data_IF_880602833593
#
_entry.id   IF_880602833593
#
_cell.length_a   1.000
_cell.length_b   1.000
_cell.length_c   1.000
_cell.angle_alpha   90.00
_cell.angle_beta   90.00
_cell.angle_gamma   90.00
#
_symmetry.space_group_name_H-M   'P 1'
#
loop_
_entity.id
_entity.type
_entity.pdbx_description
1 polymer ?
#
# COMPACT_ATOMS: atom_id res chain seq x y z
N UNK A 1 18.34 -2.45 40.66
CA UNK A 1 17.80 -3.85 39.80
C UNK A 1 16.35 -2.78 38.81
N UNK A 2 16.72 -2.88 37.96
CA UNK A 2 15.59 -2.12 37.17
C UNK A 2 14.08 -3.05 36.90
N UNK A 3 13.09 -2.80 37.47
CA UNK A 3 12.30 -3.44 37.36
C UNK A 3 11.70 -3.83 36.23
N UNK A 4 11.92 -5.13 34.89
CA UNK A 4 11.23 -5.22 34.05
C UNK A 4 9.86 -5.04 33.37
N UNK A 5 9.28 -4.24 32.95
CA UNK A 5 7.95 -4.16 32.32
C UNK A 5 7.70 -5.48 32.33
N UNK A 6 6.78 -5.84 32.68
CA UNK A 6 6.13 -7.06 31.65
C UNK A 6 4.93 -5.97 30.26
N UNK A 7 5.43 -7.23 29.34
CA UNK A 7 4.79 -6.76 28.61
C UNK A 7 2.96 -7.38 28.62
N UNK A 8 2.24 -5.93 28.15
CA UNK A 8 0.97 -5.88 28.18
C UNK A 8 0.04 -5.74 26.55
N UNK A 9 -1.05 -6.59 26.28
CA UNK A 9 -1.47 -6.56 25.05
C UNK A 9 -2.68 -5.32 25.36
N UNK A 10 -3.46 -4.49 24.31
CA UNK A 10 -4.26 -4.03 24.55
C UNK A 10 -5.61 -4.57 23.59
N UNK A 11 -4.97 -4.82 22.29
CA UNK A 11 -5.80 -5.53 20.88
C UNK A 11 -6.74 -6.28 21.08
N UNK A 12 -6.98 -7.33 21.86
CA UNK A 12 -7.99 -8.59 22.05
C UNK A 12 -7.72 -9.23 23.60
N UNK A 13 -9.04 -9.29 24.40
CA UNK A 13 -8.92 -9.94 25.45
C UNK A 13 -10.06 -11.27 25.34
N UNK A 14 -9.76 -12.23 26.21
CA UNK A 14 -11.29 -13.10 26.10
C UNK A 14 -11.33 -13.59 27.66
N UNK A 15 -12.77 -14.11 27.41
CA UNK A 15 -13.21 -14.90 28.94
C UNK A 15 -13.10 -16.30 28.10
N UNK A 16 -14.08 -16.62 29.12
CA UNK A 16 -14.80 -18.09 29.39
C UNK A 16 -16.29 -18.13 28.06
N UNK A 17 -16.55 -16.73 28.55
CA UNK A 17 -18.19 -16.47 27.52
C UNK A 17 -17.95 -15.08 26.85
N UNK A 18 -16.38 -14.53 26.94
CA UNK A 18 -16.57 -13.06 26.17
C UNK A 18 -15.06 -12.97 25.32
N UNK A 19 -15.34 -12.54 24.14
CA UNK A 19 -14.59 -12.18 23.70
C UNK A 19 -14.18 -10.44 23.29
N UNK A 20 -12.79 -9.95 23.19
CA UNK A 20 -13.17 -8.15 23.34
C UNK A 20 -12.22 -7.86 22.63
N UNK A 21 -12.59 -6.96 21.25
CA UNK A 21 -11.09 -6.28 20.47
C UNK A 21 -11.63 -4.77 20.82
N UNK A 22 -10.29 -5.18 21.85
CA UNK A 22 -9.84 -3.49 22.76
C UNK A 22 -10.89 -3.40 24.07
N UNK A 23 -11.70 -2.44 23.78
CA UNK A 23 -12.60 -2.11 24.51
C UNK A 23 -14.02 -2.68 24.67
N UNK A 24 -14.15 -3.04 22.88
CA UNK A 24 -15.55 -3.78 22.36
C UNK A 24 -15.83 -5.54 22.62
N UNK A 25 -17.22 -5.54 23.05
CA UNK A 25 -17.35 -6.75 23.23
C UNK A 25 -17.32 -7.42 21.36
N UNK A 26 -17.07 -8.41 20.65
CA UNK A 26 -16.71 -8.88 19.79
C UNK A 26 -17.87 -9.38 19.29
N UNK A 27 -18.92 -9.83 19.98
CA UNK A 27 -20.45 -10.45 19.60
C UNK A 27 -21.59 -9.50 19.85
N UNK A 28 -21.47 -8.71 20.83
CA UNK A 28 -22.44 -7.53 20.99
C UNK A 28 -22.11 -6.52 20.34
N UNK A 29 -21.10 -5.60 20.46
CA UNK A 29 -20.80 -4.50 20.01
C UNK A 29 -20.08 -4.60 18.22
N UNK A 30 -19.03 -5.57 17.49
CA UNK A 30 -18.64 -5.83 16.18
C UNK A 30 -19.48 -6.66 15.44
N UNK A 31 -20.22 -7.90 15.60
CA UNK A 31 -20.63 -8.74 14.77
C UNK A 31 -21.81 -8.11 14.28
N UNK A 32 -22.30 -8.22 12.94
CA UNK A 32 -23.41 -7.70 12.26
C UNK A 32 -23.58 -6.00 12.48
N UNK A 33 -22.55 -5.44 13.22
CA UNK A 33 -22.96 -3.89 13.59
C UNK A 33 -21.92 -3.37 13.34
N UNK A 34 -20.54 -3.94 12.59
CA UNK A 34 -19.68 -3.23 11.92
C UNK A 34 -19.46 -4.17 10.96
N UNK A 35 -18.49 -3.29 9.23
CA UNK A 35 -18.03 -3.93 8.65
C UNK A 35 -16.23 -4.01 8.57
N UNK A 36 -15.86 -5.47 8.27
CA UNK A 36 -14.54 -5.67 7.87
C UNK A 36 -13.88 -4.70 8.36
N UNK A 37 -13.82 -3.42 7.24
CA UNK A 37 -12.81 -2.71 7.27
C UNK A 37 -12.57 -1.62 8.66
N UNK A 38 -14.04 -1.18 8.91
CA UNK A 38 -13.96 -0.47 10.33
C UNK A 38 -13.06 -1.22 11.51
N UNK A 39 -13.73 -2.46 11.35
CA UNK A 39 -13.27 -2.95 12.48
C UNK A 39 -11.37 -3.08 12.55
N UNK A 40 -10.92 -3.58 11.49
CA UNK A 40 -9.70 -2.99 10.67
C UNK A 40 -8.83 -1.88 10.80
N UNK A 41 -9.27 -0.52 10.85
CA UNK A 41 -9.02 0.19 10.76
C UNK A 41 -9.00 0.75 12.50
N UNK A 42 -10.08 0.29 13.02
CA UNK A 42 -10.43 0.98 14.54
C UNK A 42 -8.74 0.18 15.35
N UNK A 43 -8.70 -0.78 14.92
CA UNK A 43 -7.31 -1.93 15.31
C UNK A 43 -6.05 -1.47 14.96
N UNK A 44 -6.11 -1.12 13.93
CA UNK A 44 -4.47 0.06 13.45
C UNK A 44 -4.65 1.35 14.05
N UNK A 45 -5.41 2.00 14.35
CA UNK A 45 -4.89 3.28 14.48
C UNK A 45 -5.77 3.63 16.32
N UNK A 46 -6.20 2.50 16.60
CA UNK A 46 -6.47 2.31 18.27
C UNK A 46 -7.82 3.49 18.54
N UNK A 47 -8.55 4.18 17.21
CA UNK A 47 -9.65 4.86 17.60
C UNK A 47 -10.84 4.59 16.67
N UNK A 48 -12.10 5.23 17.26
CA UNK A 48 -12.98 5.13 16.08
C UNK A 48 -12.48 5.47 14.95
N UNK A 49 -13.17 4.76 13.71
CA UNK A 49 -12.94 5.07 12.35
C UNK A 49 -13.85 6.17 11.71
N UNK A 50 -13.68 7.86 11.56
CA UNK A 50 -14.62 8.86 10.80
C UNK A 50 -15.26 8.37 9.61
N UNK A 51 -16.14 8.67 9.19
CA UNK A 51 -16.91 7.89 8.19
C UNK A 51 -15.97 8.18 6.56
N UNK A 52 -15.12 9.80 6.16
CA UNK A 52 -14.47 9.92 5.67
C UNK A 52 -13.17 8.63 5.70
N UNK A 53 -12.83 8.45 6.93
CA UNK A 53 -11.99 7.32 6.61
C UNK A 53 -12.23 6.30 5.95
N UNK A 54 -13.44 5.98 6.25
CA UNK A 54 -14.15 4.25 5.72
C UNK A 54 -13.88 4.51 3.99
N UNK A 55 -14.44 5.69 3.38
CA UNK A 55 -14.47 6.17 2.28
C UNK A 55 -12.85 5.68 1.43
N UNK A 56 -12.00 7.03 2.26
CA UNK A 56 -10.81 6.84 1.80
C UNK A 56 -9.93 5.34 1.91
N UNK A 57 -10.10 4.29 2.95
CA UNK A 57 -9.49 3.21 2.86
C UNK A 57 -10.34 2.04 2.18
N UNK A 58 -11.31 2.30 1.87
CA UNK A 58 -12.17 1.40 1.28
C UNK A 58 -11.67 1.83 -0.41
N UNK A 59 -11.59 2.53 -0.76
CA UNK A 59 -11.42 3.10 -1.85
C UNK A 59 -9.25 3.08 -2.51
N UNK A 60 -8.84 2.75 -1.50
CA UNK A 60 -6.91 2.62 -1.57
C UNK A 60 -6.87 1.21 -1.22
N UNK A 61 -7.64 0.39 -0.33
CA UNK A 61 -7.52 -0.76 -0.65
C UNK A 61 -8.01 -1.28 -1.89
N UNK A 62 -9.10 -0.89 -2.87
CA UNK A 62 -9.42 -1.35 -3.92
C UNK A 62 -8.44 -0.91 -5.15
N UNK A 63 -7.87 0.09 -4.73
CA UNK A 63 -6.69 0.44 -5.70
C UNK A 63 -5.21 -0.34 -5.64
N UNK A 64 -5.12 -0.41 -4.21
CA UNK A 64 -4.13 -1.77 -4.75
C UNK A 64 -4.23 -3.11 -4.43
N UNK A 65 -5.31 -3.31 -5.10
CA UNK A 65 -5.43 -4.85 -4.82
C UNK A 65 -4.90 -5.64 -5.60
N UNK A 66 -4.90 -4.97 -6.80
CA UNK A 66 -4.92 -5.87 -8.09
C UNK A 66 -4.08 -5.07 -9.08
N UNK A 67 -3.07 -5.80 -9.89
CA UNK A 67 -2.71 -5.24 -10.93
C UNK A 67 -2.02 -6.34 -11.85
N UNK A 68 -2.79 -7.43 -12.19
CA UNK A 68 -2.62 -8.24 -12.93
C UNK A 68 -1.72 -9.18 -12.82
N UNK A 69 -0.55 -10.38 -13.44
CA UNK A 69 0.61 -11.08 -12.92
C UNK A 69 1.39 -10.24 -12.75
N UNK A 70 1.56 -9.81 -11.44
CA UNK A 70 2.69 -9.08 -10.84
C UNK A 70 3.34 -10.38 -10.48
N UNK A 71 4.71 -10.06 -9.87
CA UNK A 71 5.58 -10.90 -9.33
C UNK A 71 5.10 -11.73 -8.36
N UNK A 72 3.98 -10.78 -7.70
CA UNK A 72 3.40 -11.34 -6.35
C UNK A 72 2.40 -12.57 -6.87
N UNK A 73 1.37 -12.14 -7.72
CA UNK A 73 0.60 -12.91 -8.32
C UNK A 73 1.04 -14.35 -9.11
N UNK A 74 2.25 -14.37 -9.72
CA UNK A 74 3.00 -15.12 -10.39
C UNK A 74 3.74 -15.61 -9.41
N UNK A 75 4.10 -15.37 -8.64
CA UNK A 75 4.82 -16.70 -7.43
C UNK A 75 3.42 -16.73 -6.42
N UNK A 76 2.38 -16.70 -5.98
CA UNK A 76 1.43 -17.38 -5.64
C UNK A 76 0.73 -18.10 -6.48
N UNK A 77 0.80 -18.20 -7.69
CA UNK A 77 -0.13 -19.31 -8.52
C UNK A 77 0.85 -20.19 -8.77
N UNK A 78 2.38 -20.24 -8.81
CA UNK A 78 3.65 -21.15 -9.20
C UNK A 78 3.38 -21.92 -7.63
N UNK A 79 3.58 -21.17 -6.33
CA UNK A 79 3.46 -21.90 -5.40
C UNK A 79 2.68 -22.72 -5.00
N UNK A 80 1.05 -22.50 -5.56
CA UNK A 80 -0.63 -23.13 -5.19
C UNK A 80 -0.21 -24.42 -6.60
N UNK A 81 0.21 -24.02 -7.40
CA UNK A 81 -0.02 -24.97 -8.51
C UNK A 81 1.24 -26.48 -7.78
N UNK A 82 2.24 -26.01 -6.86
CA UNK A 82 3.29 -26.60 -6.50
C UNK A 82 2.65 -27.72 -5.39
N UNK A 83 2.04 -26.51 -4.45
CA UNK A 83 1.26 -27.35 -3.35
C UNK A 83 0.03 -26.86 -2.79
N UNK A 84 -0.80 -27.49 -3.38
CA UNK A 84 -1.98 -26.97 -3.49
C UNK A 84 -3.13 -27.15 -2.10
N UNK A 85 -2.56 -28.27 -1.08
CA UNK A 85 -3.37 -27.94 0.07
C UNK A 85 -2.76 -26.86 0.89
N UNK A 86 -1.73 -25.91 0.41
CA UNK A 86 -0.84 -25.02 1.01
C UNK A 86 -1.22 -23.62 0.86
N UNK A 87 -2.34 -23.40 1.02
CA UNK A 87 -3.55 -22.49 0.60
C UNK A 87 -2.21 -20.92 1.34
N UNK A 88 -1.93 -20.99 1.94
CA UNK A 88 -1.46 -19.88 3.05
C UNK A 88 -0.31 -19.62 2.83
N UNK A 89 0.88 -20.88 2.65
CA UNK A 89 1.77 -20.88 1.55
C UNK A 89 1.85 -20.05 0.18
N UNK A 90 1.07 -20.35 -0.51
CA UNK A 90 1.24 -19.75 -1.64
C UNK A 90 1.05 -18.07 -1.41
N UNK A 91 -0.34 -17.83 -0.65
CA UNK A 91 -0.36 -15.98 0.18
C UNK A 91 0.59 -15.62 0.37
N UNK A 92 1.38 -16.26 1.04
CA UNK A 92 2.84 -15.83 1.62
C UNK A 92 3.80 -15.74 1.03
N UNK A 93 4.24 -16.54 -0.04
CA UNK A 93 5.19 -16.44 -1.02
C UNK A 93 4.85 -14.74 -2.06
N UNK A 94 3.32 -14.40 -2.31
CA UNK A 94 2.91 -13.23 -3.47
C UNK A 94 3.33 -12.31 -2.38
N UNK A 95 2.85 -12.48 -1.17
CA UNK A 95 3.43 -11.15 -0.07
C UNK A 95 4.43 -10.66 0.14
N UNK A 96 5.67 -11.73 0.34
CA UNK A 96 7.02 -11.95 0.39
C UNK A 96 7.64 -10.83 -0.86
N UNK A 97 6.78 -10.84 -2.09
CA UNK A 97 7.30 -9.64 -3.43
C UNK A 97 6.81 -8.52 -3.03
N UNK A 98 5.80 -7.96 -1.70
CA UNK A 98 5.77 -7.02 -1.27
C UNK A 98 6.99 -6.13 -0.51
N UNK A 99 7.55 -5.13 -1.45
CA UNK A 99 9.08 -4.39 -0.68
C UNK A 99 9.07 -3.05 -1.96
N UNK A 100 10.31 -2.34 -1.67
CA UNK A 100 10.25 -1.29 -2.08
C UNK A 100 10.43 -0.74 -3.53
N UNK A 101 10.53 -1.84 -4.59
CA UNK A 101 10.39 -1.87 -5.94
C UNK A 101 8.81 -2.21 -6.05
N UNK A 102 8.11 -2.58 -5.25
CA UNK A 102 6.36 -3.09 -6.06
C UNK A 102 5.41 -2.61 -4.44
N UNK A 103 4.56 -1.81 -4.53
CA UNK A 103 3.97 -0.37 -3.34
C UNK A 103 4.55 -0.46 -2.71
N UNK A 104 5.58 -0.18 -1.78
CA UNK A 104 6.54 0.00 -0.66
C UNK A 104 6.85 1.63 -1.00
N UNK A 105 6.42 1.78 -2.28
CA UNK A 105 6.87 3.73 -2.18
C UNK A 105 5.83 4.79 -2.35
N UNK A 106 4.78 4.16 -1.62
CA UNK A 106 4.16 4.84 -0.71
C UNK A 106 4.50 5.08 0.75
N UNK A 107 5.22 4.32 1.41
CA UNK A 107 5.73 4.53 2.67
C UNK A 107 6.91 5.42 2.70
N UNK A 108 7.44 5.23 1.33
CA UNK A 108 8.90 6.74 1.16
C UNK A 108 8.04 7.55 1.02
N UNK A 109 7.19 7.80 -0.33
CA UNK A 109 6.48 8.84 -0.52
C UNK A 109 5.56 9.84 1.09
N UNK A 110 5.04 9.02 1.45
CA UNK A 110 4.85 9.68 2.87
C UNK A 110 6.18 10.38 4.11
N UNK A 111 7.09 9.42 3.78
CA UNK A 111 8.46 10.26 4.71
C UNK A 111 8.58 11.41 3.89
N UNK A 112 8.35 11.92 2.81
CA UNK A 112 8.90 12.70 2.15
C UNK A 112 8.08 14.26 2.44
N UNK A 113 6.33 13.56 2.40
CA UNK A 113 5.40 14.44 2.62
C UNK A 113 5.68 15.03 3.72
N UNK A 114 6.15 14.19 5.07
CA UNK A 114 6.15 14.32 5.91
C UNK A 114 7.39 15.68 6.46
N UNK A 115 8.03 15.25 5.37
CA UNK A 115 9.55 16.41 5.75
C UNK A 115 8.79 17.87 5.25
N UNK A 116 7.87 17.79 4.11
CA UNK A 116 7.47 19.21 3.38
C UNK A 116 6.96 19.59 4.31
N UNK A 117 5.98 18.87 4.60
CA UNK A 117 4.80 19.62 6.18
C UNK A 117 5.61 19.78 7.21
N UNK A 118 7.03 19.68 7.70
CA UNK A 118 7.43 19.83 9.17
C UNK A 118 8.48 21.02 8.87
N UNK A 119 8.56 21.67 7.65
CA UNK A 119 9.20 22.83 6.81
C UNK A 119 8.89 24.02 7.19
N UNK A 120 7.92 23.62 7.44
CA UNK A 120 6.75 25.51 8.02
C UNK A 120 6.00 25.87 7.08
N UNK A 121 6.66 27.05 6.35
CA UNK A 121 5.46 27.79 6.08
C UNK A 121 5.35 27.35 4.52
N UNK A 122 4.53 27.66 3.37
CA UNK A 122 4.49 27.33 1.89
C UNK A 122 5.78 27.68 1.18
N UNK A 123 6.68 28.88 1.82
CA UNK A 123 8.10 29.14 1.09
C UNK A 123 8.92 28.15 1.55
N UNK A 124 9.02 27.59 3.18
CA UNK A 124 9.94 26.69 3.41
C UNK A 124 9.38 24.90 2.95
N UNK A 125 7.97 24.85 2.43
CA UNK A 125 7.80 23.76 2.29
C UNK A 125 7.76 23.27 0.48
N UNK A 126 7.88 24.50 -0.37
CA UNK A 126 8.62 24.62 -1.51
C UNK A 126 9.80 24.35 -1.60
N UNK A 127 10.70 25.11 -0.70
CA UNK A 127 12.50 25.06 -0.76
C UNK A 127 12.64 23.34 -0.49
N UNK A 128 12.41 22.91 0.13
CA UNK A 128 12.14 21.52 1.23
C UNK A 128 11.77 20.16 -0.13
N UNK A 129 10.33 20.90 -0.40
CA UNK A 129 10.07 20.11 -2.22
C UNK A 129 11.50 19.90 -3.47
N UNK A 130 12.11 21.46 -3.74
CA UNK A 130 12.78 21.36 -4.87
C UNK A 130 13.95 20.70 -4.26
N UNK A 131 14.53 20.38 -2.90
CA UNK A 131 15.64 20.13 -2.24
C UNK A 131 15.69 18.58 -2.46
N UNK A 132 14.01 18.29 -2.10
CA UNK A 132 14.13 16.58 -2.62
C UNK A 132 14.31 15.98 -3.89
N UNK A 133 13.16 16.49 -4.89
CA UNK A 133 13.85 16.39 -6.06
C UNK A 133 14.93 16.66 -6.79
N UNK A 134 15.78 17.66 -6.27
CA UNK A 134 17.14 17.54 -6.75
C UNK A 134 18.28 16.87 -6.11
N UNK A 135 17.94 16.27 -5.09
CA UNK A 135 18.44 15.23 -4.54
C UNK A 135 18.30 14.16 -5.46
N UNK A 136 17.74 13.46 -5.72
CA UNK A 136 16.54 12.49 -6.35
C UNK A 136 17.10 12.31 -7.86
N UNK A 137 17.12 13.68 -8.12
CA UNK A 137 17.99 13.82 -9.38
C UNK A 137 19.70 13.24 -9.75
N UNK A 138 20.03 14.23 -9.03
CA UNK A 138 21.31 13.62 -8.55
C UNK A 138 22.10 12.61 -8.32
N UNK A 139 21.33 11.78 -7.46
CA UNK A 139 21.19 10.41 -7.70
C UNK A 139 20.85 9.29 -8.49
N UNK A 140 20.03 10.03 -9.40
CA UNK A 140 19.44 9.16 -11.01
C UNK A 140 18.35 8.28 -10.40
N UNK A 141 17.80 8.95 -9.31
CA UNK A 141 16.77 7.71 -8.31
C UNK A 141 15.41 8.38 -8.95
N UNK A 142 14.41 7.74 -8.87
CA UNK A 142 13.11 7.90 -9.04
C UNK A 142 12.65 8.77 -7.88
N UNK A 143 11.99 9.97 -8.03
CA UNK A 143 11.03 10.13 -6.56
C UNK A 143 9.86 9.62 -6.13
N UNK A 144 9.77 8.82 -5.04
CA UNK A 144 9.09 7.73 -4.73
C UNK A 144 7.23 8.68 -4.65
N UNK A 145 6.23 8.15 -5.42
CA UNK A 145 5.63 8.48 -5.91
C UNK A 145 5.17 9.07 -6.96
N UNK A 146 6.19 9.14 -7.95
CA UNK A 146 6.01 9.64 -9.49
C UNK A 146 6.95 9.03 -10.25
N UNK A 147 6.51 8.90 -11.74
CA UNK A 147 6.25 8.10 -12.76
C UNK A 147 5.57 7.03 -12.58
N UNK A 148 5.16 6.48 -13.89
CA UNK A 148 4.78 5.54 -14.45
C UNK A 148 5.71 4.85 -15.55
N UNK A 149 5.57 3.41 -15.66
CA UNK A 149 6.34 3.30 -17.28
C UNK A 149 4.82 2.97 -18.12
N UNK A 150 3.63 2.36 -17.77
CA UNK A 150 3.03 2.16 -18.70
C UNK A 150 1.86 3.59 -18.41
N UNK A 151 1.24 4.39 -17.13
CA UNK A 151 0.40 5.23 -17.72
C UNK A 151 1.19 6.59 -17.22
N UNK A 152 0.52 7.05 -18.89
CA UNK A 152 0.80 9.29 -19.28
C UNK A 152 -0.34 9.19 -20.08
N UNK A 153 -0.37 10.71 -20.09
CA UNK A 153 -0.16 11.63 -19.08
C UNK A 153 -0.25 11.52 -17.77
N UNK A 154 -1.04 10.81 -17.36
CA UNK A 154 -1.58 10.68 -16.31
C UNK A 154 -2.06 9.69 -15.61
N UNK A 155 -2.06 9.11 -14.61
CA UNK A 155 -2.30 7.41 -13.88
C UNK A 155 -3.47 7.97 -13.65
N UNK A 156 -4.75 7.33 -13.76
CA UNK A 156 -6.23 7.29 -13.98
C UNK A 156 -6.30 6.97 -12.69
N UNK A 157 -5.79 6.09 -11.86
CA UNK A 157 -5.82 5.72 -9.94
C UNK A 157 -5.17 7.10 -9.06
N UNK A 158 -4.26 7.36 -9.35
CA UNK A 158 -3.97 8.56 -8.79
C UNK A 158 -4.92 9.75 -9.10
N UNK A 159 -5.24 10.18 -10.29
CA UNK A 159 -6.40 11.12 -10.50
C UNK A 159 -7.52 11.07 -9.94
N UNK A 160 -8.39 9.52 -9.75
CA UNK A 160 -9.12 9.33 -9.26
C UNK A 160 -9.28 9.56 -7.90
N UNK A 161 -8.12 8.92 -7.06
CA UNK A 161 -7.83 8.82 -5.83
C UNK A 161 -7.78 10.84 -5.31
N UNK A 162 -7.17 11.33 -6.00
CA UNK A 162 -7.03 12.35 -5.50
C UNK A 162 -8.07 13.78 -5.87
N UNK A 163 -8.77 13.17 -6.96
CA UNK A 163 -10.39 13.74 -7.20
C UNK A 163 -11.47 13.70 -6.22
N UNK A 164 -11.23 12.43 -5.29
CA UNK A 164 -12.33 11.88 -4.50
C UNK A 164 -12.01 12.75 -3.33
N UNK A 165 -10.60 12.44 -2.91
CA UNK A 165 -10.28 13.07 -1.81
C UNK A 165 -10.29 14.86 -1.48
N UNK A 166 -10.32 15.05 -2.64
CA UNK A 166 -10.82 16.43 -3.04
C UNK A 166 -12.07 16.74 -2.57
N UNK A 167 -12.78 15.96 -2.97
CA UNK A 167 -14.55 16.57 -2.91
C UNK A 167 -14.95 15.91 -1.33
N UNK A 168 -14.09 15.65 -0.33
CA UNK A 168 -14.49 15.05 1.10
C UNK A 168 -13.99 16.58 1.90
N UNK A 169 -15.42 17.43 2.66
CA UNK A 169 -14.86 18.09 3.63
C UNK A 169 -14.43 18.04 4.60
N UNK A 170 -14.14 16.68 4.98
CA UNK A 170 -13.66 16.70 6.18
C UNK A 170 -12.28 16.51 6.36
N UNK A 171 -11.47 15.99 4.87
CA UNK A 171 -9.92 15.90 4.81
C UNK A 171 -9.65 17.79 5.23
N UNK A 172 -8.13 17.46 5.56
CA UNK A 172 -7.91 18.94 6.11
C UNK A 172 -6.92 19.10 4.61
N UNK A 173 -6.45 18.40 3.99
CA UNK A 173 -5.95 18.23 2.88
C UNK A 173 -4.32 18.87 2.99
N UNK A 174 -3.50 18.58 3.87
CA UNK A 174 -2.08 19.06 4.47
C UNK A 174 -1.35 18.14 3.49
N UNK A 175 -1.45 16.74 3.25
CA UNK A 175 -1.30 16.07 2.96
C UNK A 175 -0.92 15.53 1.16
N UNK A 176 -2.32 16.08 0.75
CA UNK A 176 -2.73 16.33 -0.57
C UNK A 176 -2.32 17.54 -1.15
N UNK A 177 -1.61 18.98 -0.24
CA UNK A 177 -0.94 20.47 -0.71
C UNK A 177 0.14 19.51 -0.76
N UNK A 178 1.17 18.97 0.18
CA UNK A 178 2.48 18.48 0.20
C UNK A 178 2.82 17.55 -0.99
N UNK A 179 1.89 17.23 -1.28
CA UNK A 179 2.18 15.95 -2.38
C UNK A 179 2.17 17.42 -3.76
N UNK A 180 1.57 18.22 -3.94
CA UNK A 180 1.28 18.78 -4.52
C UNK A 180 2.61 20.12 -5.27
N UNK A 181 2.74 20.42 -4.09
CA UNK A 181 4.19 20.75 -3.78
C UNK A 181 4.98 20.09 -4.07
N UNK A 182 5.30 19.21 -3.83
CA UNK A 182 6.60 17.92 -4.80
C UNK A 182 6.41 18.06 -6.09
N UNK A 183 4.82 17.67 -6.39
CA UNK A 183 4.93 17.37 -7.99
C UNK A 183 5.19 18.73 -9.05
N UNK A 184 5.44 19.91 -8.45
CA UNK A 184 5.38 20.98 -8.96
C UNK A 184 7.09 20.78 -8.86
N UNK A 185 8.03 20.75 -7.96
CA UNK A 185 9.27 21.02 -7.61
C UNK A 185 9.72 19.52 -8.80
N UNK A 186 9.13 18.42 -8.79
CA UNK A 186 9.48 17.29 -9.23
C UNK A 186 9.47 17.92 -10.94
N UNK A 187 8.19 19.08 -11.40
CA UNK A 187 8.14 18.62 -12.92
C UNK A 187 9.33 19.32 -13.07
N UNK A 188 9.20 20.56 -12.29
CA UNK A 188 10.42 21.56 -12.41
C UNK A 188 11.97 21.28 -12.24
N UNK A 189 12.15 20.52 -12.01
CA UNK A 189 13.46 19.79 -11.77
C UNK A 189 14.00 18.83 -13.11
N UNK A 190 13.12 18.19 -13.36
CA UNK A 190 12.57 17.58 -14.23
C UNK A 190 13.06 18.19 -15.38
N UNK A 191 12.13 19.46 -15.37
CA UNK A 191 11.85 19.81 -16.83
C UNK A 191 10.86 19.48 -17.98
N UNK A 192 10.05 18.75 -17.16
CA UNK A 192 8.69 17.89 -18.11
C UNK A 192 7.93 17.72 -16.88
N UNK A 193 6.70 17.35 -17.20
CA UNK A 193 5.66 16.81 -16.14
C UNK A 193 5.93 15.16 -15.55
N UNK A 194 5.92 14.55 -14.35
CA UNK A 194 6.35 13.51 -14.17
C UNK A 194 4.67 13.13 -13.12
N UNK A 195 3.92 12.43 -13.82
CA UNK A 195 3.26 11.81 -13.24
C UNK A 195 3.12 11.30 -11.51
N UNK A 196 2.34 11.86 -11.14
CA UNK A 196 2.30 10.76 -9.66
C UNK A 196 1.09 10.02 -10.07
N UNK A 197 2.12 9.13 -9.06
CA UNK A 197 1.50 7.24 -9.58
C UNK A 197 0.46 6.86 -8.22
N UNK A 198 -0.09 5.70 -8.42
CA UNK A 198 -0.98 5.46 -7.46
C UNK A 198 -0.59 5.55 -5.94
N UNK A 199 0.56 4.58 -5.82
CA UNK A 199 1.13 5.13 -4.29
C UNK A 199 1.24 6.56 -4.07
N UNK A 200 1.83 7.01 -4.64
CA UNK A 200 1.83 8.67 -4.00
C UNK A 200 0.68 9.06 -3.61
N UNK A 201 -0.51 9.20 -4.86
CA UNK A 201 -2.02 9.29 -4.13
C UNK A 201 -2.61 8.46 -2.68
N UNK A 202 -2.42 7.49 -2.66
CA UNK A 202 -2.08 6.58 -1.70
C UNK A 202 -1.48 6.98 -0.21
N UNK A 203 0.07 7.50 -0.49
CA UNK A 203 0.93 8.44 0.56
C UNK A 203 -0.39 9.42 0.95
N UNK A 204 -0.52 10.19 0.40
CA UNK A 204 -1.32 11.36 0.86
C UNK A 204 -2.47 11.12 0.99
N UNK A 205 -3.48 10.20 0.99
CA UNK A 205 -4.73 10.06 1.21
C UNK A 205 -4.71 9.30 2.70
N UNK A 206 -3.93 8.08 2.38
CA UNK A 206 -3.79 7.69 4.13
C UNK A 206 -3.07 8.46 5.32
N UNK A 207 -2.07 9.53 4.90
CA UNK A 207 -2.15 10.50 5.31
C UNK A 207 -2.82 11.25 6.07
N UNK A 208 -3.64 11.66 5.19
CA UNK A 208 -5.07 12.65 5.30
C UNK A 208 -5.81 12.24 6.64
N UNK A 209 -6.08 10.84 6.46
CA UNK A 209 -6.59 10.41 7.77
C UNK A 209 -5.87 9.28 8.95
N UNK A 210 -4.65 10.32 8.86
CA UNK A 210 -3.80 9.63 10.36
C UNK A 210 -3.07 8.73 10.03
N UNK A 211 -3.16 7.73 9.51
CA UNK A 211 -2.59 6.46 9.25
C UNK A 211 -0.70 7.19 9.68
N UNK A 212 -0.15 6.31 10.08
CA UNK A 212 0.98 6.73 10.41
C UNK A 212 2.39 6.09 9.27
N UNK A 213 2.82 6.81 8.88
CA UNK A 213 4.12 6.29 7.79
C UNK A 213 4.65 5.14 7.84
N UNK A 214 4.99 4.48 9.32
CA UNK A 214 5.99 3.62 9.16
C UNK A 214 4.55 2.05 9.49
N UNK A 215 3.69 2.30 9.15
CA UNK A 215 2.39 1.18 9.26
C UNK A 215 1.51 1.38 8.23
N UNK A 216 1.61 2.23 6.85
CA UNK A 216 0.78 2.53 5.53
C UNK A 216 1.21 0.96 4.92
N UNK A 217 2.45 0.75 4.64
CA UNK A 217 2.64 -0.52 3.83
C UNK A 217 1.47 -2.41 4.51
N UNK A 218 1.43 -2.01 5.94
CA UNK A 218 0.23 -2.89 6.01
C UNK A 218 -1.10 -2.73 5.09
N UNK A 219 -1.42 -1.44 4.58
CA UNK A 219 -2.92 -1.39 4.19
C UNK A 219 -2.49 -2.25 2.92
N UNK A 220 -1.16 -2.20 2.07
CA UNK A 220 -0.89 -2.68 0.89
C UNK A 220 -0.65 -4.26 0.81
N UNK A 221 -0.72 -4.52 2.36
CA UNK A 221 -0.12 -6.23 2.31
C UNK A 221 -1.63 -6.74 2.75
N UNK A 222 -2.56 -6.12 3.46
CA UNK A 222 -4.13 -6.32 4.02
C UNK A 222 -5.06 -6.97 2.57
N UNK A 223 -4.52 -5.43 1.72
CA UNK A 223 -5.26 -5.32 0.41
C UNK A 223 -4.67 -6.87 -0.70
N UNK A 224 -3.41 -6.83 -0.54
CA UNK A 224 -3.08 -7.59 -1.55
C UNK A 224 -3.16 -8.82 -1.38
N UNK A 225 -3.22 -9.25 0.11
CA UNK A 225 -3.99 -11.03 0.50
C UNK A 225 -5.30 -11.10 0.10
N UNK A 226 -5.85 -10.49 0.25
CA UNK A 226 -7.49 -10.37 -0.66
C UNK A 226 -7.02 -10.69 -1.99
N UNK A 227 -6.26 -10.13 -2.92
CA UNK A 227 -6.31 -10.31 -4.04
C UNK A 227 -5.44 -11.26 -4.41
N UNK A 228 -4.83 -11.99 -3.47
CA UNK A 228 -4.11 -13.10 -3.71
C UNK A 228 -4.74 -14.20 -3.53
N UNK A 229 -5.82 -14.35 -2.93
CA UNK A 229 -6.44 -15.37 -2.86
C UNK A 229 -7.05 -15.04 -3.81
N UNK A 230 -7.85 -14.55 -4.24
CA UNK A 230 -8.99 -13.82 -5.21
C UNK A 230 -7.95 -14.84 -6.75
N UNK A 231 -6.33 -14.60 -6.90
CA UNK A 231 -5.72 -15.76 -7.43
C UNK A 231 -5.48 -17.10 -7.36
N UNK A 232 -5.43 -17.16 -6.27
CA UNK A 232 -5.70 -19.40 -6.48
C UNK A 232 -7.43 -19.19 -6.78
N UNK A 233 -8.52 -18.46 -6.15
CA UNK A 233 -9.86 -18.69 -6.38
C UNK A 233 -9.56 -18.81 -8.09
N UNK A 234 -9.11 -18.51 -8.90
CA UNK A 234 -8.76 -18.33 -10.65
C UNK A 234 -8.62 -19.80 -11.08
N UNK A 235 -6.85 -19.56 -10.58
CA UNK A 235 -6.00 -20.68 -10.71
C UNK A 235 -6.83 -22.21 -10.26
N UNK A 236 -7.64 -22.42 -8.87
CA UNK A 236 -8.24 -23.64 -9.18
C UNK A 236 -9.33 -24.01 -10.42
N UNK A 237 -9.91 -22.87 -10.89
CA UNK A 237 -10.84 -22.95 -12.13
C UNK A 237 -10.05 -22.76 -13.54
N UNK A 238 -9.38 -21.97 -13.83
CA UNK A 238 -8.37 -22.22 -15.10
C UNK A 238 -6.74 -21.89 -14.24
N UNK A 239 -6.48 -23.17 -14.49
CA UNK A 239 -4.81 -23.62 -14.01
C UNK A 239 -3.95 -22.87 -15.04
N UNK A 240 -3.12 -21.73 -14.44
CA UNK A 240 -1.87 -20.93 -15.54
C UNK A 240 -0.42 -21.53 -14.86
N UNK A 241 -0.34 -22.09 -13.44
CA UNK A 241 0.96 -22.11 -13.12
C UNK A 241 1.87 -23.18 -14.20
N UNK A 242 1.03 -24.18 -14.80
CA UNK A 242 2.24 -25.05 -15.58
C UNK A 242 2.38 -24.07 -16.49
N UNK A 243 1.98 -23.33 -17.14
CA UNK A 243 1.79 -22.84 -18.49
C UNK A 243 3.20 -21.61 -18.19
N UNK A 244 2.86 -20.63 -17.30
CA UNK A 244 3.84 -20.15 -16.73
C UNK A 244 5.40 -20.49 -16.52
N UNK A 245 5.79 -21.80 -15.84
CA UNK A 245 6.30 -22.50 -15.50
C UNK A 245 6.98 -22.94 -17.10
N UNK A 246 6.21 -23.50 -18.29
CA UNK A 246 6.63 -23.95 -19.66
C UNK A 246 7.50 -23.05 -20.39
N UNK A 247 6.74 -21.66 -19.87
CA UNK A 247 6.88 -20.27 -20.71
C UNK A 247 8.37 -20.31 -20.10
N UNK A 248 8.64 -19.90 -18.98
CA UNK A 248 9.86 -19.49 -18.53
C UNK A 248 10.59 -20.47 -19.16
N UNK A 249 10.77 -22.16 -18.82
CA UNK A 249 11.47 -22.50 -19.30
C UNK A 249 12.06 -22.51 -20.62
N UNK A 250 10.80 -22.17 -21.66
CA UNK A 250 11.12 -22.22 -23.04
C UNK A 250 12.19 -21.02 -23.20
N UNK A 251 11.87 -20.01 -22.32
CA UNK A 251 12.46 -18.66 -22.84
C UNK A 251 14.00 -18.72 -22.47
N UNK A 252 14.33 -19.31 -21.59
CA UNK A 252 15.53 -19.15 -20.55
C UNK A 252 16.80 -20.63 -21.58
N UNK A 253 17.59 -19.90 -22.18
CA UNK A 253 18.56 -21.10 -22.91
C UNK A 253 19.34 -21.46 -22.23
N UNK A 254 19.23 -23.24 -22.39
CA UNK A 254 20.15 -24.04 -21.72
C UNK A 254 21.56 -23.99 -22.05
N UNK A 255 22.30 -23.14 -21.72
CA UNK A 255 24.00 -23.68 -22.30
C UNK A 255 24.31 -25.65 -22.42
N UNK A 256 24.04 -25.93 -23.13
CA UNK A 256 24.76 -27.27 -23.54
C UNK A 256 25.64 -26.99 -24.36
N UNK A 257 27.32 -27.00 -23.78
CA UNK A 257 28.46 -27.48 -24.13
C UNK A 257 28.36 -28.87 -24.48
N UNK A 258 28.26 -29.03 -26.14
CA UNK A 258 28.57 -30.20 -27.05
C UNK A 258 30.19 -29.77 -27.50
N UNK A 259 31.06 -30.55 -26.88
CA UNK A 259 32.54 -30.60 -26.59
C UNK A 259 32.48 -31.44 -27.88
#
# INVERSE_FOLDING_TARGET
MTTQKVPETRLCSHTLTSLHYRDKNLVDDLLGRRTFTEVMVMQILAREPRPVDMRIVDAVLIVLMEHGLTPSAIATRLIYMSAPENLQGAVSAGLLAVGSSFVGTMENCSRLLDRIQAAGDAQAQKAEALAIARQHKAERSAVPGFGHHLHKPVDPRAYKLLEMARAEPDLKGDKIAALMTLSAAVDEVAGRAITINATGAVAALLGEIGVPTGVMRGFAVISRAAGLVAHIVEEQQSPSGRFIWDTVEHAMPTVIDHG
#
